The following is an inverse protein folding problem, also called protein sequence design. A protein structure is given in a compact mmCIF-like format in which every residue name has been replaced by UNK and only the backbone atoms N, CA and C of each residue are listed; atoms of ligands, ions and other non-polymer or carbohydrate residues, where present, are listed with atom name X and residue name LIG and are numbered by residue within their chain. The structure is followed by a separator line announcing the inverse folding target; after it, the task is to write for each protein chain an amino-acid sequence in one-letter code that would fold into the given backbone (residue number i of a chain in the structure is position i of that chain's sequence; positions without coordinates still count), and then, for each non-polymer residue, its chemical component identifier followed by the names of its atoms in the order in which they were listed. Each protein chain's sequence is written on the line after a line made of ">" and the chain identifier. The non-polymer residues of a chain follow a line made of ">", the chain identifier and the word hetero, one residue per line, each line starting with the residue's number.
data_IF_134436844487
#
_entry.id   IF_134436844487
#
_cell.length_a   1.000
_cell.length_b   1.000
_cell.length_c   1.000
_cell.angle_alpha   90.00
_cell.angle_beta   90.00
_cell.angle_gamma   90.00
#
_symmetry.space_group_name_H-M   'P 1'
#
loop_
_entity.id
_entity.type
_entity.pdbx_description
1 polymer ?
#
# COMPACT_ATOMS: atom_id res chain seq x y z
N UNK A 1 54.73 1.54 -11.55
CA UNK A 1 53.99 0.95 -12.85
C UNK A 1 52.82 1.43 -13.03
N UNK A 2 52.85 2.14 -14.36
CA UNK A 2 51.40 2.82 -15.41
C UNK A 2 50.61 2.23 -15.23
N UNK A 3 49.49 2.67 -14.64
CA UNK A 3 47.79 2.59 -15.22
C UNK A 3 47.18 3.75 -16.13
N UNK A 4 47.14 3.03 -17.60
CA UNK A 4 46.77 3.61 -18.69
C UNK A 4 45.67 4.18 -18.49
N UNK A 5 44.98 5.29 -19.26
CA UNK A 5 43.27 5.66 -19.12
C UNK A 5 42.95 5.46 -20.33
N UNK A 6 41.58 4.75 -20.44
CA UNK A 6 40.81 4.71 -21.43
C UNK A 6 39.71 5.22 -20.47
N UNK A 7 38.66 6.04 -21.22
CA UNK A 7 37.09 5.96 -21.22
C UNK A 7 36.32 5.12 -22.53
N UNK A 8 35.52 4.33 -21.64
CA UNK A 8 34.49 3.85 -22.99
C UNK A 8 33.61 4.69 -23.17
N UNK A 9 33.45 5.16 -24.76
CA UNK A 9 32.17 5.76 -25.19
C UNK A 9 31.25 4.79 -25.40
N UNK A 10 30.28 5.24 -24.98
CA UNK A 10 28.77 4.59 -25.16
C UNK A 10 28.03 5.48 -26.18
N UNK A 11 27.65 4.81 -27.11
CA UNK A 11 26.89 5.28 -28.60
C UNK A 11 25.20 5.55 -27.89
N UNK A 12 24.82 6.80 -28.55
CA UNK A 12 23.46 7.04 -28.50
C UNK A 12 23.22 6.52 -29.81
N UNK A 13 22.15 5.70 -29.83
CA UNK A 13 21.39 4.49 -31.03
C UNK A 13 20.29 5.45 -30.97
N UNK A 14 19.35 6.16 -31.73
CA UNK A 14 18.61 6.73 -32.05
C UNK A 14 17.30 5.45 -32.90
N UNK A 15 16.41 4.35 -32.33
CA UNK A 15 15.91 3.73 -33.59
C UNK A 15 14.48 4.42 -32.98
N UNK A 16 13.94 4.93 -34.11
CA UNK A 16 12.58 5.60 -34.46
C UNK A 16 12.62 4.43 -35.61
N UNK A 17 11.60 3.52 -35.04
CA UNK A 17 10.59 2.15 -35.81
C UNK A 17 8.97 2.44 -35.30
N UNK A 18 8.70 3.18 -36.85
CA UNK A 18 7.03 3.63 -37.46
C UNK A 18 6.45 1.98 -37.92
N UNK A 19 5.78 1.35 -36.98
CA UNK A 19 5.02 0.32 -37.56
C UNK A 19 3.92 0.94 -38.45
N UNK A 20 3.90 -0.08 -39.48
CA UNK A 20 3.14 -0.25 -40.69
C UNK A 20 3.00 -1.47 -41.01
N UNK A 21 1.59 -2.25 -40.52
CA UNK A 21 0.94 -3.02 -41.24
C UNK A 21 0.30 -2.97 -42.46
N UNK A 22 0.60 -3.67 -43.60
CA UNK A 22 -0.21 -3.67 -45.07
C UNK A 22 -1.60 -3.94 -44.77
N UNK A 23 -2.84 -3.81 -44.86
CA UNK A 23 -4.00 -3.59 -45.20
C UNK A 23 -4.46 -3.02 -46.86
N UNK A 24 -5.54 -3.65 -47.48
CA UNK A 24 -4.91 -3.77 -48.75
C UNK A 24 -6.53 -3.07 -49.63
N UNK A 25 -6.37 -2.86 -50.92
CA UNK A 25 -7.24 -2.66 -51.55
C UNK A 25 -8.08 -1.32 -51.91
N UNK A 26 -7.21 -0.87 -53.34
CA UNK A 26 -8.20 -0.38 -54.39
C UNK A 26 -9.09 1.13 -54.78
N UNK A 27 -8.63 2.05 -54.33
CA UNK A 27 -9.79 3.36 -55.08
C UNK A 27 -8.64 3.94 -56.12
N UNK A 28 -9.02 4.31 -57.14
CA UNK A 28 -7.98 5.54 -58.20
C UNK A 28 -9.08 7.07 -57.68
N UNK A 29 -7.98 7.94 -57.57
CA UNK A 29 -8.69 9.18 -57.09
C UNK A 29 -6.60 9.90 -57.33
N UNK A 30 -7.44 10.67 -59.24
CA UNK A 30 -6.86 11.85 -59.44
C UNK A 30 -5.59 12.81 -58.55
N UNK A 31 -4.77 13.49 -59.64
CA UNK A 31 -3.95 13.87 -59.73
C UNK A 31 -4.00 16.06 -58.73
N UNK A 32 -3.62 15.85 -57.66
CA UNK A 32 -3.29 17.31 -56.84
C UNK A 32 -1.65 17.71 -56.92
N UNK A 33 -0.93 18.92 -57.22
CA UNK A 33 -0.33 18.95 -57.26
C UNK A 33 0.53 19.71 -55.73
N UNK A 34 1.07 18.80 -54.83
CA UNK A 34 1.65 19.20 -53.31
C UNK A 34 2.79 20.18 -53.17
N UNK A 35 3.10 21.34 -52.86
CA UNK A 35 3.95 21.85 -52.42
C UNK A 35 4.41 21.54 -51.37
N UNK A 36 6.13 20.91 -51.37
CA UNK A 36 6.60 21.11 -49.67
C UNK A 36 6.81 22.31 -49.40
N UNK A 37 6.43 22.94 -48.14
CA UNK A 37 6.80 24.19 -47.93
C UNK A 37 8.10 23.73 -46.53
N UNK A 38 9.22 23.69 -46.70
CA UNK A 38 9.78 23.69 -45.66
C UNK A 38 10.20 24.65 -44.40
N UNK A 39 9.89 24.70 -43.48
CA UNK A 39 10.21 25.58 -42.79
C UNK A 39 11.43 24.72 -41.72
N UNK A 40 12.07 25.24 -41.92
CA UNK A 40 13.48 25.44 -40.79
C UNK A 40 13.33 26.37 -39.36
N UNK A 41 13.14 25.75 -38.49
CA UNK A 41 13.20 26.37 -37.35
C UNK A 41 14.69 26.04 -36.89
N UNK A 42 15.48 27.57 -36.88
CA UNK A 42 17.02 27.03 -36.12
C UNK A 42 16.63 27.10 -34.74
N UNK A 43 16.72 26.61 -33.59
CA UNK A 43 16.96 26.72 -32.66
C UNK A 43 18.51 27.22 -32.13
N UNK A 44 18.89 28.06 -31.60
CA UNK A 44 19.97 28.76 -31.16
C UNK A 44 20.04 27.83 -29.52
N UNK A 45 21.55 26.84 -28.79
CA UNK A 45 21.47 26.51 -28.35
C UNK A 45 22.69 27.80 -27.58
N UNK A 46 21.89 28.24 -26.29
CA UNK A 46 22.69 28.97 -26.02
C UNK A 46 23.88 27.93 -24.50
N UNK A 47 24.99 28.40 -24.49
CA UNK A 47 26.45 27.50 -24.22
C UNK A 47 26.19 27.95 -22.79
N UNK A 48 26.02 27.05 -21.56
CA UNK A 48 26.76 28.10 -20.44
C UNK A 48 27.90 27.24 -20.07
N UNK A 49 28.38 28.33 -19.37
CA UNK A 49 30.09 27.77 -19.03
C UNK A 49 29.95 26.77 -18.20
N UNK A 50 31.63 26.13 -17.55
CA UNK A 50 31.71 25.34 -17.13
C UNK A 50 31.66 25.51 -15.63
N UNK A 51 31.11 24.56 -14.86
CA UNK A 51 31.61 25.41 -13.18
C UNK A 51 32.90 24.30 -12.58
N UNK A 52 32.82 25.45 -12.03
CA UNK A 52 34.56 25.13 -11.25
C UNK A 52 34.39 24.09 -10.11
N UNK A 53 35.15 23.08 -10.43
CA UNK A 53 35.23 21.92 -9.07
C UNK A 53 36.19 22.10 -7.91
N UNK A 54 35.21 22.77 -6.54
CA UNK A 54 36.44 22.86 -5.39
C UNK A 54 36.99 21.87 -5.25
N UNK A 55 37.94 21.02 -4.53
CA UNK A 55 38.45 20.15 -3.92
C UNK A 55 38.24 20.29 -2.58
N UNK A 56 37.39 19.14 -1.89
CA UNK A 56 36.95 19.06 -0.38
C UNK A 56 38.51 18.41 0.02
N UNK A 57 39.65 19.14 0.84
CA UNK A 57 40.62 17.92 1.37
C UNK A 57 39.66 17.48 2.76
N UNK A 58 39.69 16.14 3.02
CA UNK A 58 39.61 15.28 3.88
C UNK A 58 40.94 15.13 4.86
N UNK A 59 41.31 15.65 5.92
CA UNK A 59 42.22 14.99 6.89
C UNK A 59 41.98 14.12 7.69
N UNK A 60 42.50 12.78 8.05
CA UNK A 60 41.93 12.12 8.74
C UNK A 60 42.62 12.10 9.98
N UNK A 61 41.48 12.42 10.84
CA UNK A 61 41.89 12.51 12.57
C UNK A 61 41.52 11.05 13.27
N UNK A 62 42.83 10.60 13.46
CA UNK A 62 42.95 9.90 14.66
C UNK A 62 41.79 8.85 15.69
N UNK A 63 42.10 8.14 15.93
CA UNK A 63 41.85 7.20 17.11
C UNK A 63 41.25 7.42 18.45
N UNK A 64 40.19 6.77 19.37
CA UNK A 64 40.72 6.55 20.62
C UNK A 64 40.04 4.91 20.67
N UNK A 65 40.10 4.32 21.43
CA UNK A 65 40.22 3.05 22.20
C UNK A 65 39.42 3.19 23.25
N UNK A 66 38.60 2.03 23.91
CA UNK A 66 38.44 1.62 24.76
C UNK A 66 36.86 2.63 25.67
N UNK A 67 36.04 0.82 26.29
CA UNK A 67 36.31 -0.06 26.55
C UNK A 67 35.17 -0.98 26.91
N UNK A 68 34.92 -2.53 26.49
CA UNK A 68 33.94 -3.60 26.72
C UNK A 68 33.58 -3.41 28.16
N UNK A 69 32.59 -3.27 28.77
CA UNK A 69 32.08 -3.28 30.28
C UNK A 69 30.79 -4.57 29.97
N UNK A 70 31.78 -5.89 30.21
CA UNK A 70 30.52 -7.20 30.71
C UNK A 70 29.84 -6.54 31.82
N UNK A 71 28.31 -6.35 32.05
CA UNK A 71 27.49 -6.85 32.80
C UNK A 71 26.59 -7.88 32.78
N UNK A 72 26.96 -8.81 33.35
CA UNK A 72 26.27 -10.33 33.48
C UNK A 72 24.71 -9.82 34.34
N UNK A 73 24.12 -10.67 33.62
CA UNK A 73 22.58 -10.42 34.64
C UNK A 73 22.39 -11.47 35.95
N UNK A 74 21.71 -10.29 37.07
CA UNK A 74 21.03 -10.62 38.16
C UNK A 74 19.76 -10.73 38.15
N UNK A 75 19.30 -12.02 38.68
CA UNK A 75 18.15 -12.01 38.67
C UNK A 75 17.42 -11.31 39.86
N UNK A 76 15.98 -11.09 39.97
CA UNK A 76 15.58 -11.12 41.57
C UNK A 76 13.77 -10.29 41.09
N UNK A 77 13.16 -11.84 40.84
CA UNK A 77 11.78 -11.54 41.33
C UNK A 77 10.96 -10.90 42.65
N UNK A 78 10.67 -9.53 42.71
CA UNK A 78 9.89 -9.07 43.85
C UNK A 78 8.61 -9.01 43.52
N UNK A 79 7.34 -9.84 44.14
CA UNK A 79 6.44 -9.62 43.61
C UNK A 79 5.83 -8.80 45.30
N UNK A 80 5.15 -7.81 44.32
CA UNK A 80 4.29 -7.04 45.70
C UNK A 80 2.46 -7.33 45.45
N UNK A 81 2.16 -8.18 46.43
CA UNK A 81 0.73 -7.98 46.41
C UNK A 81 0.21 -7.39 47.15
N UNK A 82 -0.59 -6.51 46.73
CA UNK A 82 -1.69 -5.75 47.02
C UNK A 82 -3.00 -6.25 47.77
N UNK A 83 -3.38 -6.60 48.60
CA UNK A 83 -4.29 -6.70 49.17
C UNK A 83 -5.47 -6.10 49.12
N UNK A 84 -6.42 -5.85 48.25
CA UNK A 84 -8.00 -4.64 48.70
C UNK A 84 -8.83 -5.40 49.64
N UNK A 85 -9.18 -5.02 50.06
CA UNK A 85 -10.12 -5.60 51.37
C UNK A 85 -11.44 -5.82 50.89
N UNK A 86 -12.10 -6.83 51.15
CA UNK A 86 -13.07 -7.12 50.99
C UNK A 86 -14.11 -5.95 51.94
N UNK A 87 -15.59 -5.29 51.53
CA UNK A 87 -16.94 -4.90 52.00
C UNK A 87 -17.87 -5.16 52.24
N UNK A 88 -18.53 -6.31 52.66
CA UNK A 88 -19.86 -6.32 52.61
C UNK A 88 -20.54 -5.80 53.24
N UNK A 89 -21.60 -5.36 53.00
CA UNK A 89 -22.52 -4.34 53.20
C UNK A 89 -23.85 -5.15 52.85
N UNK A 90 -25.05 -5.88 53.62
CA UNK A 90 -26.13 -6.02 53.75
C UNK A 90 -27.11 -4.60 54.69
N UNK A 91 -27.82 -4.47 53.77
CA UNK A 91 -29.06 -3.91 54.99
C UNK A 91 -30.40 -4.13 53.75
N UNK A 92 -31.20 -4.27 54.34
CA UNK A 92 -32.60 -5.27 53.96
C UNK A 92 -33.93 -4.04 53.61
N UNK A 93 -34.65 -4.13 52.92
CA UNK A 93 -35.69 -4.60 52.83
C UNK A 93 -37.07 -3.61 53.04
N UNK A 94 -37.52 -2.97 52.01
CA UNK A 94 -38.93 -1.80 51.85
C UNK A 94 -39.39 -2.71 50.71
N UNK A 95 -41.15 -2.90 50.65
CA UNK A 95 -41.45 -3.36 50.18
C UNK A 95 -42.41 -2.35 48.81
N UNK A 96 -42.70 -2.44 48.08
CA UNK A 96 -43.91 -1.35 47.03
C UNK A 96 -43.48 -2.33 45.72
N UNK A 97 -45.25 -2.79 45.86
CA UNK A 97 -45.69 -3.50 44.36
C UNK A 97 -46.64 -2.03 44.20
N UNK A 98 -47.11 -2.59 42.63
CA UNK A 98 -47.01 -1.88 41.85
C UNK A 98 -48.33 -0.73 41.41
N UNK A 99 -47.34 0.83 40.36
CA UNK A 99 -48.68 1.01 39.82
C UNK A 99 -48.29 1.33 38.17
N UNK A 100 -49.48 0.74 37.47
CA UNK A 100 -49.21 0.59 36.31
C UNK A 100 -49.68 2.49 35.19
N UNK A 101 -48.69 3.02 34.72
CA UNK A 101 -49.33 3.42 33.71
C UNK A 101 -48.69 3.53 32.37
N UNK A 102 -49.27 3.00 31.28
CA UNK A 102 -48.88 2.73 30.54
C UNK A 102 -48.94 3.98 29.81
N UNK A 103 -47.63 4.30 28.62
CA UNK A 103 -47.43 5.60 27.71
C UNK A 103 -46.71 4.71 27.26
N UNK A 104 -47.27 4.00 25.94
CA UNK A 104 -46.97 3.90 24.65
C UNK A 104 -45.77 5.18 24.06
N UNK A 105 -44.73 4.93 24.03
CA UNK A 105 -43.77 5.58 22.76
C UNK A 105 -43.71 4.60 21.71
N UNK A 106 -43.97 4.58 20.88
CA UNK A 106 -43.75 3.91 19.83
C UNK A 106 -42.45 4.11 19.26
N UNK A 107 -42.18 2.47 19.14
CA UNK A 107 -40.71 2.29 18.25
C UNK A 107 -40.60 2.98 17.35
N UNK A 108 -39.33 4.03 16.79
CA UNK A 108 -38.74 4.74 16.51
C UNK A 108 -37.81 3.50 15.93
N UNK A 109 -38.00 2.63 15.22
CA UNK A 109 -37.05 1.83 14.64
C UNK A 109 -37.23 2.78 13.33
N UNK A 110 -35.38 3.09 13.81
CA UNK A 110 -35.45 4.23 12.45
C UNK A 110 -34.47 2.46 11.90
N UNK A 111 -35.21 2.36 11.15
CA UNK A 111 -34.61 1.55 9.60
C UNK A 111 -33.66 2.35 9.37
N UNK A 112 -32.33 2.26 9.48
CA UNK A 112 -31.37 2.78 9.29
C UNK A 112 -31.47 1.69 7.64
N UNK A 113 -31.98 2.31 6.59
CA UNK A 113 -31.62 1.77 5.10
C UNK A 113 -30.60 1.77 5.17
N UNK A 114 -29.83 0.57 5.11
CA UNK A 114 -28.10 0.08 5.17
C UNK A 114 -27.89 0.35 3.57
N UNK A 115 -27.61 1.38 3.06
CA UNK A 115 -27.46 2.33 1.68
C UNK A 115 -26.28 1.12 1.63
N UNK A 116 -26.53 -0.07 1.14
CA UNK A 116 -25.70 -1.04 0.47
C UNK A 116 -25.09 -0.28 -0.79
N UNK A 117 -24.13 0.88 -0.55
CA UNK A 117 -23.18 1.34 -1.66
C UNK A 117 -23.10 0.15 -2.36
N UNK A 118 -23.32 -0.48 -3.85
CA UNK A 118 -22.83 -1.44 -4.74
C UNK A 118 -20.95 -0.78 -4.95
N UNK A 119 -20.58 -1.20 -5.15
CA UNK A 119 -19.20 -0.93 -5.00
C UNK A 119 -19.05 -0.21 -6.72
N UNK A 120 -17.49 0.68 -6.87
CA UNK A 120 -17.76 0.82 -8.06
C UNK A 120 -17.11 -0.55 -8.83
N UNK A 121 -17.29 -0.15 -10.34
CA UNK A 121 -16.66 -1.58 -11.14
C UNK A 121 -15.04 -2.20 -10.62
N UNK A 122 -14.33 -0.80 -10.47
CA UNK A 122 -13.11 -1.00 -10.09
C UNK A 122 -13.06 -1.74 -8.73
N UNK A 123 -13.61 -1.49 -7.71
CA UNK A 123 -13.62 -1.60 -6.45
C UNK A 123 -14.17 -3.12 -6.69
N UNK A 124 -14.84 -3.18 -7.31
CA UNK A 124 -15.50 -4.86 -7.37
C UNK A 124 -14.21 -5.77 -8.03
N UNK A 125 -14.08 -5.10 -8.85
CA UNK A 125 -12.83 -5.80 -9.63
C UNK A 125 -11.75 -6.13 -8.95
N UNK A 126 -11.36 -5.40 -7.70
CA UNK A 126 -10.20 -5.38 -7.12
C UNK A 126 -10.35 -6.69 -5.94
N UNK A 127 -11.62 -6.49 -5.50
CA UNK A 127 -12.45 -7.56 -4.70
C UNK A 127 -12.20 -9.17 -5.59
N UNK A 128 -12.85 -8.96 -6.62
CA UNK A 128 -12.53 -10.20 -7.16
C UNK A 128 -11.35 -10.97 -7.29
N UNK A 129 -10.39 -9.88 -7.90
CA UNK A 129 -9.04 -10.44 -7.99
C UNK A 129 -8.46 -11.03 -6.78
N UNK A 130 -8.31 -10.57 -5.83
CA UNK A 130 -8.09 -10.74 -4.26
C UNK A 130 -8.77 -11.77 -4.42
N UNK A 131 -9.95 -12.52 -4.17
CA UNK A 131 -10.32 -13.25 -4.28
C UNK A 131 -10.67 -14.68 -5.03
N UNK A 132 -10.60 -14.24 -6.43
CA UNK A 132 -9.74 -15.43 -7.10
C UNK A 132 -8.49 -15.76 -6.47
N UNK A 133 -7.50 -15.11 -6.41
CA UNK A 133 -5.78 -15.64 -5.61
C UNK A 133 -6.66 -16.23 -4.08
N UNK A 134 -7.65 -16.14 -3.23
CA UNK A 134 -7.97 -17.35 -1.96
C UNK A 134 -8.45 -18.08 -2.35
N UNK A 135 -8.78 -17.82 -3.42
CA UNK A 135 -9.94 -19.60 -3.95
C UNK A 135 -8.62 -20.50 -4.27
N UNK A 136 -7.39 -20.37 -5.02
CA UNK A 136 -6.68 -20.75 -5.72
C UNK A 136 -5.91 -21.56 -4.84
N UNK A 137 -5.78 -20.80 -3.67
CA UNK A 137 -5.47 -21.40 -2.33
C UNK A 137 -6.19 -22.01 -1.33
N UNK A 138 -7.22 -22.06 -2.05
CA UNK A 138 -8.46 -22.78 -1.07
C UNK A 138 -9.13 -22.09 0.16
N UNK A 139 -9.00 -20.82 0.45
CA UNK A 139 -9.54 -19.72 1.33
C UNK A 139 -10.56 -19.40 0.81
N UNK A 140 -11.51 -18.89 2.15
CA UNK A 140 -12.65 -18.26 2.30
C UNK A 140 -12.68 -16.90 1.56
N UNK A 141 -13.76 -16.56 0.32
CA UNK A 141 -13.27 -15.00 0.10
C UNK A 141 -13.82 -14.33 0.64
N UNK A 142 -12.85 -12.86 1.12
CA UNK A 142 -13.64 -11.52 1.51
C UNK A 142 -14.31 -11.57 1.24
N UNK A 143 -15.07 -10.33 2.01
CA UNK A 143 -16.23 -9.33 2.28
C UNK A 143 -15.50 -7.81 2.12
N UNK A 144 -16.47 -7.28 1.20
CA UNK A 144 -15.91 -5.75 1.29
C UNK A 144 -16.55 -5.13 2.79
N UNK A 145 -15.77 -4.56 3.23
CA UNK A 145 -16.16 -3.25 4.60
C UNK A 145 -16.44 -1.84 4.30
N UNK A 146 -16.95 -1.35 4.56
CA UNK A 146 -16.98 -0.19 4.33
C UNK A 146 -16.18 0.72 5.20
N UNK A 147 -16.35 0.61 6.66
CA UNK A 147 -15.48 0.89 7.45
C UNK A 147 -13.88 0.72 7.26
N UNK A 148 -13.17 -0.47 7.22
CA UNK A 148 -12.24 -0.89 6.83
C UNK A 148 -12.10 0.56 4.53
N UNK A 149 -12.81 0.61 4.24
CA UNK A 149 -12.60 1.45 3.14
C UNK A 149 -12.48 2.98 3.37
N UNK A 150 -13.33 3.25 4.61
CA UNK A 150 -12.65 4.68 5.29
C UNK A 150 -11.49 5.09 5.93
N UNK A 151 -11.42 3.95 6.38
CA UNK A 151 -9.72 4.12 7.02
C UNK A 151 -8.77 4.18 6.18
N UNK A 152 -8.62 2.85 5.57
CA UNK A 152 -7.65 3.04 4.16
C UNK A 152 -8.09 4.41 3.37
N UNK A 153 -9.11 5.01 3.09
CA UNK A 153 -8.83 5.96 2.28
C UNK A 153 -8.29 7.62 3.19
N UNK A 154 -8.78 7.57 4.51
CA UNK A 154 -8.02 8.40 5.11
C UNK A 154 -6.43 8.21 5.59
N UNK A 155 -5.85 7.22 5.18
CA UNK A 155 -4.30 7.35 5.32
C UNK A 155 -3.97 6.95 3.65
N UNK A 156 -5.08 7.01 2.82
CA UNK A 156 -4.00 7.19 1.37
C UNK A 156 -4.16 8.98 1.24
N UNK A 157 -5.19 9.41 1.70
CA UNK A 157 -5.15 11.13 2.01
C UNK A 157 -4.14 12.16 2.66
N UNK A 158 -3.96 10.65 3.81
CA UNK A 158 -2.11 11.18 4.94
C UNK A 158 -1.51 10.76 3.99
N UNK A 159 -1.09 9.99 3.29
CA UNK A 159 0.36 9.82 2.38
C UNK A 159 -0.03 11.09 1.07
N UNK A 160 -0.91 11.19 0.43
CA UNK A 160 -0.90 12.36 -0.20
C UNK A 160 -0.71 13.22 0.02
N UNK A 161 -1.35 13.79 0.86
CA UNK A 161 -0.79 15.46 1.77
C UNK A 161 0.62 15.33 1.89
N UNK A 162 1.54 14.03 2.70
CA UNK A 162 2.70 14.44 3.20
C UNK A 162 3.37 14.05 2.37
N UNK A 163 3.28 13.46 1.07
CA UNK A 163 4.41 13.11 -0.06
C UNK A 163 4.12 13.50 -1.26
N UNK A 164 2.65 14.02 -1.65
CA UNK A 164 2.64 14.26 -2.80
C UNK A 164 3.07 13.61 -4.14
N UNK A 165 3.58 13.97 -5.19
CA UNK A 165 3.99 12.77 -6.41
C UNK A 165 5.60 12.29 -5.63
N UNK A 166 5.85 12.47 -4.51
CA UNK A 166 6.97 11.53 -4.33
C UNK A 166 7.05 10.10 -4.44
N UNK A 167 5.64 9.63 -4.55
CA UNK A 167 5.48 7.99 -4.24
C UNK A 167 5.67 7.47 -2.94
N UNK A 168 6.13 8.09 -1.92
CA UNK A 168 6.63 7.52 -0.72
C UNK A 168 5.56 6.54 0.21
N UNK A 169 5.39 5.20 -0.24
CA UNK A 169 4.82 4.70 0.43
C UNK A 169 5.08 4.34 2.12
N UNK A 170 4.28 4.43 2.87
CA UNK A 170 4.75 3.99 4.85
C UNK A 170 3.33 3.54 5.39
N UNK A 171 3.87 2.57 5.60
CA UNK A 171 2.41 1.94 6.56
C UNK A 171 1.85 2.97 7.86
N UNK A 172 0.92 2.60 7.83
CA UNK A 172 0.50 3.50 9.36
C UNK A 172 0.94 2.50 10.44
N UNK A 173 0.07 3.05 11.60
CA UNK A 173 0.67 2.18 12.96
C UNK A 173 -0.59 2.24 13.69
N UNK A 174 -0.17 1.26 14.21
CA UNK A 174 -1.68 0.68 15.74
C UNK A 174 -3.00 0.90 15.35
N UNK A 175 -3.55 0.29 14.22
CA UNK A 175 -4.42 0.37 13.97
C UNK A 175 -5.55 -1.09 14.31
N UNK A 176 -4.46 -2.07 14.24
CA UNK A 176 -4.95 -3.46 13.95
C UNK A 176 -5.41 -4.18 13.49
N UNK A 177 -5.04 -3.44 11.76
CA UNK A 177 -5.75 -3.88 10.77
C UNK A 177 -4.12 -4.47 9.95
N UNK A 178 -4.45 -5.65 9.00
CA UNK A 178 -3.88 -5.63 8.10
C UNK A 178 -3.27 -4.38 7.46
N UNK A 179 -2.71 -4.15 6.55
CA UNK A 179 -2.30 -3.18 5.15
C UNK A 179 -1.47 -3.35 4.53
N UNK A 180 -2.22 -2.91 3.28
CA UNK A 180 -1.54 -2.64 1.50
C UNK A 180 -1.56 -1.80 1.26
N UNK A 181 -0.30 -1.51 0.14
CA UNK A 181 -0.23 0.04 -0.05
C UNK A 181 0.33 0.13 -1.33
N UNK A 182 -0.59 1.37 -2.22
CA UNK A 182 0.14 0.78 -3.62
C UNK A 182 0.48 2.43 -4.26
N UNK A 183 1.19 2.85 -4.59
CA UNK A 183 1.52 4.07 -5.49
C UNK A 183 1.51 3.83 -7.21
N UNK A 184 1.00 4.83 -7.94
CA UNK A 184 0.81 5.07 -9.28
C UNK A 184 0.56 6.09 -10.23
N UNK A 185 1.30 6.43 -11.25
CA UNK A 185 0.90 7.72 -12.19
C UNK A 185 -0.53 7.03 -13.10
N UNK A 186 -1.11 8.34 -13.53
CA UNK A 186 -2.15 8.32 -14.91
C UNK A 186 -3.15 6.94 -15.12
N UNK A 187 -3.85 6.87 -14.26
CA UNK A 187 -5.02 5.14 -14.01
C UNK A 187 -6.25 5.84 -14.36
N UNK A 188 -7.53 5.07 -14.78
CA UNK A 188 -8.92 4.77 -14.72
C UNK A 188 -9.14 3.80 -13.78
N UNK A 189 -8.10 3.03 -13.55
CA UNK A 189 -8.57 1.58 -12.56
C UNK A 189 -7.44 1.68 -11.92
N UNK A 190 -7.14 2.59 -11.07
CA UNK A 190 -6.15 2.37 -9.76
C UNK A 190 -6.46 1.12 -8.28
N UNK A 191 -7.74 0.92 -8.46
CA UNK A 191 -7.74 -0.05 -7.62
C UNK A 191 -7.33 -1.67 -7.95
N UNK A 192 -8.00 -1.67 -8.68
CA UNK A 192 -7.47 -3.34 -9.68
C UNK A 192 -6.11 -3.17 -10.04
N UNK A 193 -5.66 -2.34 -10.67
CA UNK A 193 -4.07 -1.91 -10.58
C UNK A 193 -2.95 -2.32 -9.40
N UNK A 194 -3.82 -1.89 -8.62
CA UNK A 194 -3.31 -2.30 -6.87
C UNK A 194 -3.23 -3.93 -6.57
N UNK A 195 -4.29 -4.06 -6.77
CA UNK A 195 -4.77 -5.96 -6.72
C UNK A 195 -4.12 -6.47 -7.27
N UNK A 196 -4.00 -6.39 -8.82
CA UNK A 196 -2.98 -6.83 -9.76
C UNK A 196 -1.66 -7.25 -9.26
N UNK A 197 -1.25 -5.99 -8.83
CA UNK A 197 0.44 -5.90 -8.43
C UNK A 197 0.69 -6.83 -7.34
N UNK A 198 -0.01 -6.24 -6.11
CA UNK A 198 -0.18 -7.41 -4.70
C UNK A 198 -0.52 -9.02 -5.25
N UNK A 199 -1.21 -9.02 -6.15
CA UNK A 199 -1.55 -10.50 -6.53
C UNK A 199 -0.15 -11.36 -7.03
N UNK A 200 0.18 -10.79 -8.10
CA UNK A 200 1.09 -11.37 -9.02
C UNK A 200 2.58 -11.54 -8.41
N UNK A 201 2.39 -11.02 -6.91
CA UNK A 201 3.88 -11.25 -5.82
C UNK A 201 3.61 -12.60 -5.57
N UNK A 202 2.45 -13.42 -5.46
CA UNK A 202 2.60 -15.01 -5.72
C UNK A 202 3.25 -15.63 -6.69
N UNK A 203 4.37 -15.07 -7.12
CA UNK A 203 5.06 -15.85 -7.94
C UNK A 203 6.86 -15.33 -6.92
N UNK A 204 6.84 -15.05 -5.96
CA UNK A 204 7.64 -14.82 -5.19
C UNK A 204 7.70 -15.40 -3.73
N UNK A 205 6.65 -15.90 -3.78
CA UNK A 205 6.36 -16.90 -2.64
C UNK A 205 6.18 -18.44 -2.81
N UNK A 206 6.83 -18.95 -2.20
CA UNK A 206 7.21 -20.41 -1.99
C UNK A 206 6.81 -21.61 -0.82
N UNK A 207 5.90 -20.49 0.16
CA UNK A 207 5.08 -21.28 0.96
C UNK A 207 5.81 -20.86 2.82
N UNK A 208 6.96 -20.10 2.54
CA UNK A 208 7.32 -20.17 4.05
C UNK A 208 6.60 -19.18 5.58
N UNK A 209 6.85 -19.53 6.46
CA UNK A 209 6.36 -19.03 7.16
C UNK A 209 6.63 -17.50 6.97
N UNK A 210 6.49 -16.22 7.64
CA UNK A 210 6.48 -15.30 7.82
C UNK A 210 7.36 -14.59 8.61
N UNK A 211 8.47 -13.85 8.39
CA UNK A 211 9.96 -14.08 9.01
C UNK A 211 9.77 -12.32 9.42
N UNK A 212 9.35 -11.38 8.31
CA UNK A 212 9.18 -9.57 8.95
C UNK A 212 10.63 -9.47 8.25
N UNK A 213 11.60 -10.15 7.54
CA UNK A 213 12.85 -9.58 7.42
C UNK A 213 12.99 -10.71 6.03
N UNK A 214 14.47 -10.28 5.06
CA UNK A 214 14.69 -10.81 4.02
C UNK A 214 13.80 -10.02 2.80
N UNK A 215 13.26 -11.83 1.78
CA UNK A 215 12.18 -11.35 0.79
C UNK A 215 10.82 -11.15 1.21
N UNK A 216 10.50 -10.91 2.29
CA UNK A 216 9.15 -10.19 2.43
C UNK A 216 8.89 -9.19 2.12
N UNK A 217 9.50 -7.71 1.86
CA UNK A 217 8.98 -6.82 0.91
C UNK A 217 8.29 -7.77 -0.80
N UNK A 218 8.75 -8.88 -1.30
CA UNK A 218 8.59 -8.95 -2.35
C UNK A 218 7.32 -9.86 -2.62
N UNK A 219 6.42 -10.35 -1.15
CA UNK A 219 5.54 -11.15 -1.32
C UNK A 219 4.56 -10.64 0.14
N UNK A 220 4.43 -9.36 0.55
CA UNK A 220 4.21 -9.69 1.54
C UNK A 220 3.09 -8.77 1.59
N UNK A 221 2.43 -8.33 0.52
CA UNK A 221 1.48 -7.93 0.03
C UNK A 221 0.20 -9.26 -0.38
N UNK A 222 0.84 -10.22 -1.38
CA UNK A 222 0.21 -11.40 -1.62
C UNK A 222 -0.27 -12.05 -0.25
N UNK A 223 0.62 -12.14 0.40
CA UNK A 223 0.54 -13.19 1.64
C UNK A 223 -0.93 -12.70 2.85
N UNK A 224 -0.96 -11.59 2.80
CA UNK A 224 -2.14 -10.90 3.30
C UNK A 224 -2.92 -10.75 2.57
N UNK A 225 -3.52 -10.68 1.52
CA UNK A 225 -4.56 -11.14 0.86
C UNK A 225 -4.97 -12.55 0.59
N UNK A 226 -3.87 -13.58 0.73
CA UNK A 226 -4.34 -14.97 0.95
C UNK A 226 -4.41 -15.49 2.07
N UNK A 227 -4.16 -14.45 3.40
CA UNK A 227 -4.26 -14.86 4.91
C UNK A 227 -5.56 -15.15 5.34
N UNK A 228 -5.41 -16.84 6.00
CA UNK A 228 -6.61 -17.87 5.96
C UNK A 228 -7.74 -16.62 7.03
N UNK A 229 -7.02 -16.37 8.15
CA UNK A 229 -7.80 -15.46 9.29
C UNK A 229 -8.54 -14.39 8.92
N UNK A 230 -8.05 -13.90 7.94
CA UNK A 230 -8.72 -11.99 7.57
C UNK A 230 -10.00 -12.27 6.41
N UNK A 231 -10.95 -11.93 6.96
CA UNK A 231 -12.01 -12.44 6.10
C UNK A 231 -12.93 -11.09 5.67
N UNK A 232 -11.99 -9.86 6.00
CA UNK A 232 -12.77 -8.35 5.29
C UNK A 232 -11.39 -7.55 4.88
N UNK A 233 -12.44 -6.78 3.88
CA UNK A 233 -11.02 -5.94 3.40
C UNK A 233 -11.87 -4.53 2.54
N UNK A 234 -11.50 -3.37 3.08
CA UNK A 234 -12.01 -2.24 2.29
C UNK A 234 -10.08 -1.35 1.80
N UNK A 235 -10.78 -0.81 0.75
CA UNK A 235 -9.97 -0.07 -0.14
C UNK A 235 -10.34 1.39 -0.49
N UNK A 236 -9.13 2.28 0.02
CA UNK A 236 -9.32 3.72 -0.37
C UNK A 236 -8.12 4.31 -1.14
N UNK A 237 -8.60 5.45 -1.64
CA UNK A 237 -7.69 5.77 -2.37
C UNK A 237 -7.58 7.67 -2.37
N UNK A 238 -6.78 7.97 -2.88
CA UNK A 238 -6.31 9.75 -2.68
C UNK A 238 -5.16 9.97 -3.98
N UNK A 239 -5.97 11.07 -5.05
CA UNK A 239 -5.15 11.63 -6.13
C UNK A 239 -4.28 13.13 -4.98
N UNK A 240 -2.73 12.48 -5.43
CA UNK A 240 -1.58 13.14 -5.28
C UNK A 240 -1.69 15.25 -5.69
N UNK A 241 -2.80 15.33 -6.54
CA UNK A 241 -2.95 16.26 -7.73
C UNK A 241 -2.27 16.30 -8.31
N UNK A 242 -1.08 15.64 -8.71
CA UNK A 242 -0.36 15.98 -9.88
C UNK A 242 -0.28 14.94 -10.90
N UNK A 243 -1.87 13.97 -11.14
CA UNK A 243 -1.53 12.56 -11.52
C UNK A 243 -1.40 11.72 -11.01
N UNK A 244 -0.59 11.20 -10.43
CA UNK A 244 -0.56 10.10 -8.85
C UNK A 244 -1.76 10.04 -8.32
N UNK A 245 -1.96 8.44 -7.69
CA UNK A 245 -2.74 7.98 -7.03
C UNK A 245 -2.10 6.77 -6.10
N UNK A 246 -2.36 7.26 -4.33
CA UNK A 246 -1.73 6.21 -3.58
C UNK A 246 -3.54 5.49 -3.22
N UNK A 247 -3.12 4.14 -3.35
CA UNK A 247 -4.12 3.19 -3.42
C UNK A 247 -3.88 2.30 -1.74
N UNK A 248 -4.57 2.18 -0.51
CA UNK A 248 -5.05 1.60 0.34
C UNK A 248 -5.63 0.56 0.34
N UNK A 249 -5.52 -0.85 1.03
CA UNK A 249 -6.10 -1.55 1.01
C UNK A 249 -6.03 -1.91 2.53
N UNK A 250 -7.00 -2.19 3.24
CA UNK A 250 -7.28 -2.29 5.16
C UNK A 250 -7.98 -3.87 4.90
N UNK A 251 -7.59 -4.82 5.87
CA UNK A 251 -7.33 -6.03 6.27
C UNK A 251 -8.29 -6.38 7.98
N UNK A 252 -9.22 -7.34 8.08
CA UNK A 252 -9.55 -7.65 9.38
C UNK A 252 -9.62 -9.12 9.63
N UNK A 253 -9.51 -9.52 10.11
CA UNK A 253 -8.36 -9.62 11.23
C UNK A 253 -6.95 -9.21 10.31
N UNK A 254 -5.97 -9.08 11.01
CA UNK A 254 -4.68 -8.54 10.13
C UNK A 254 -3.84 -10.04 9.82
N UNK A 255 -2.90 -9.84 8.61
CA UNK A 255 -2.01 -10.89 8.47
C UNK A 255 -1.11 -11.03 9.00
N UNK A 256 -0.35 -11.50 8.04
CA UNK A 256 1.40 -11.34 8.05
C UNK A 256 2.20 -11.47 10.13
N UNK A 257 1.30 -12.32 10.31
CA UNK A 257 2.05 -12.71 11.68
C UNK A 257 3.21 -13.54 11.51
N UNK A 258 4.11 -12.87 12.39
CA UNK A 258 5.82 -13.58 12.37
C UNK A 258 6.17 -14.69 12.98
N UNK A 259 6.15 -15.76 12.01
CA UNK A 259 6.17 -17.12 12.58
C UNK A 259 5.19 -18.08 12.42
N UNK A 260 4.07 -17.59 11.79
CA UNK A 260 3.23 -18.53 11.12
C UNK A 260 3.30 -18.41 9.43
N UNK A 261 2.16 -19.09 8.78
CA UNK A 261 1.94 -19.20 7.38
C UNK A 261 0.50 -18.55 7.37
N UNK A 262 0.30 -18.07 6.03
CA UNK A 262 -0.99 -17.39 5.70
C UNK A 262 -1.63 -18.54 5.57
N UNK A 263 -1.39 -19.75 4.76
CA UNK A 263 -2.72 -20.61 4.89
C UNK A 263 -2.70 -21.91 5.71
N UNK A 264 -3.69 -22.43 6.29
CA UNK A 264 -3.49 -23.30 7.58
C UNK A 264 -3.19 -24.65 6.25
N UNK A 265 -2.37 -25.42 6.98
CA UNK A 265 -2.25 -27.07 6.29
C UNK A 265 -2.68 -28.04 6.40
#
# INVERSE_FOLDING_TARGET
>A
MHFSTRPALAALLMATGVLSKPCGKGANLKHFPTTLSTSIVSATFSILPPFETSSIVIQPTSTSSSSVVVVTPSTTSTSSAVAITTSSSSSSVAVVTPSTTSSSAAAATSTASASSSSLTSDQDKALELQNTARSEVSETALTWDDTLASDALSWAQHLASTYGSAGTLTHSSGTGEGENLYWQSDSETPYTNAATAWVDEKSSYDGEAITGTGNFENYGHYTQIIWDSTTKVGMGIASDGAGGYYVVARYTPEGNVIGETPTSA
#
